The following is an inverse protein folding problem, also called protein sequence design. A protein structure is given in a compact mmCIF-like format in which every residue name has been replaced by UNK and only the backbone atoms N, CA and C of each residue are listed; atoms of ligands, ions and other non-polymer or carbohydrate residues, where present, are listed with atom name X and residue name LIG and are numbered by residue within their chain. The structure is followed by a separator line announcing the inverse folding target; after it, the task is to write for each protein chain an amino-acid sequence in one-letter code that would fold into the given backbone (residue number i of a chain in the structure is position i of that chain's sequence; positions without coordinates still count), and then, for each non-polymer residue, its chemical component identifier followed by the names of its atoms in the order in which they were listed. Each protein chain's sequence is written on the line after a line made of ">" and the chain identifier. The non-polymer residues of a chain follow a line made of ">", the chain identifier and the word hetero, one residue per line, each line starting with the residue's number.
data_IF_930032412324
#
_entry.id   IF_930032412324
#
_cell.length_a   1.000
_cell.length_b   1.000
_cell.length_c   1.000
_cell.angle_alpha   90.00
_cell.angle_beta   90.00
_cell.angle_gamma   90.00
#
_symmetry.space_group_name_H-M   'P 1'
#
loop_
_entity.id
_entity.type
_entity.pdbx_description
1 polymer ?
#
# COMPACT_ATOMS: atom_id res chain seq x y z
N UNK A 1 14.35 -15.71 -6.03
CA UNK A 1 13.14 -14.48 -6.35
C UNK A 1 12.92 -14.71 -7.46
N UNK A 2 13.46 -14.61 -8.40
CA UNK A 2 13.34 -14.52 -9.75
C UNK A 2 13.06 -15.55 -10.59
N UNK A 3 12.94 -16.53 -9.78
CA UNK A 3 11.78 -18.33 -10.43
C UNK A 3 10.65 -18.07 -9.82
N UNK A 4 9.88 -17.29 -8.86
CA UNK A 4 8.59 -16.81 -8.76
C UNK A 4 8.26 -15.99 -9.97
N UNK A 5 9.28 -14.78 -9.87
CA UNK A 5 8.82 -13.55 -11.21
C UNK A 5 8.39 -14.40 -12.66
N UNK A 6 9.16 -15.13 -13.23
CA UNK A 6 8.77 -15.51 -13.87
C UNK A 6 7.85 -16.73 -13.95
N UNK A 7 7.52 -17.16 -13.11
CA UNK A 7 6.04 -17.74 -13.14
C UNK A 7 4.89 -16.72 -13.16
N UNK A 8 4.83 -15.86 -12.65
CA UNK A 8 4.04 -14.95 -12.94
C UNK A 8 3.90 -14.19 -14.23
N UNK A 9 5.12 -13.82 -15.03
CA UNK A 9 4.62 -13.70 -16.88
C UNK A 9 4.91 -14.65 -16.91
N UNK A 10 4.50 -15.50 -17.15
CA UNK A 10 3.66 -17.19 -17.58
C UNK A 10 1.99 -16.96 -17.66
N UNK A 11 1.19 -16.00 -16.72
CA UNK A 11 0.18 -16.18 -16.50
C UNK A 11 -0.74 -15.08 -17.36
N UNK A 12 -1.98 -15.10 -18.24
CA UNK A 12 -2.38 -14.52 -18.96
C UNK A 12 -2.28 -13.47 -18.45
N UNK A 13 -2.21 -11.96 -19.10
CA UNK A 13 -1.72 -10.96 -18.92
C UNK A 13 -2.79 -10.29 -17.62
N UNK A 14 -4.06 -10.48 -17.78
CA UNK A 14 -5.27 -9.92 -16.98
C UNK A 14 -4.79 -10.55 -15.36
N UNK A 15 -4.85 -11.83 -15.52
CA UNK A 15 -4.51 -12.60 -14.52
C UNK A 15 -3.06 -12.39 -13.35
N UNK A 16 -2.20 -12.17 -13.95
CA UNK A 16 -0.81 -11.50 -13.61
C UNK A 16 -1.23 -9.93 -12.86
N UNK A 17 -1.96 -9.03 -13.49
CA UNK A 17 -2.43 -8.34 -12.99
C UNK A 17 -2.84 -8.31 -12.00
N UNK A 18 -4.23 -8.94 -11.76
CA UNK A 18 -4.93 -8.87 -10.88
C UNK A 18 -4.72 -9.89 -9.58
N UNK A 19 -3.82 -11.05 -9.78
CA UNK A 19 -2.71 -10.99 -8.46
C UNK A 19 -2.20 -10.26 -8.24
N UNK A 20 -1.44 -9.22 -9.13
CA UNK A 20 -0.84 -8.28 -8.12
C UNK A 20 -1.45 -7.49 -7.38
N UNK A 21 -2.61 -6.66 -7.74
CA UNK A 21 -3.40 -6.18 -6.76
C UNK A 21 -4.04 -6.74 -5.29
N UNK A 22 -4.54 -8.17 -5.69
CA UNK A 22 -4.31 -9.18 -4.45
C UNK A 22 -3.14 -9.36 -3.71
N UNK A 23 -2.55 -9.01 -3.83
CA UNK A 23 -1.04 -9.21 -2.88
C UNK A 23 -1.01 -8.25 -2.15
N UNK A 24 -0.61 -6.84 -3.34
CA UNK A 24 -0.57 -5.45 -2.54
C UNK A 24 -1.36 -5.52 -1.63
N UNK A 25 -2.97 -5.85 -1.95
CA UNK A 25 -3.97 -5.17 -1.15
C UNK A 25 -4.29 -5.77 0.46
N UNK A 26 -3.55 -7.09 0.29
CA UNK A 26 -3.24 -8.31 1.35
C UNK A 26 -1.82 -7.85 2.25
N UNK A 27 -1.15 -7.37 1.33
CA UNK A 27 -0.22 -6.74 2.38
C UNK A 27 0.02 -5.33 3.28
N UNK A 28 -0.62 -4.57 2.06
CA UNK A 28 -1.18 -3.27 2.94
C UNK A 28 -2.16 -3.34 4.05
N UNK A 29 -2.78 -4.06 4.09
CA UNK A 29 -4.02 -4.61 5.18
C UNK A 29 -3.53 -5.35 6.26
N UNK A 30 -2.90 -5.72 5.80
CA UNK A 30 -1.95 -7.13 6.95
C UNK A 30 -0.80 -5.95 7.69
N UNK A 31 -0.15 -5.28 6.91
CA UNK A 31 0.91 -4.40 7.60
C UNK A 31 0.15 -3.06 7.99
N UNK A 32 -0.76 -2.62 8.04
CA UNK A 32 -1.63 -1.49 8.87
C UNK A 32 -2.59 -2.16 10.02
N UNK A 33 -2.91 -3.40 9.53
CA UNK A 33 -3.76 -4.29 10.87
C UNK A 33 -2.36 -4.43 12.35
N UNK A 34 -1.30 -5.15 11.44
CA UNK A 34 -0.57 -5.05 12.56
C UNK A 34 0.21 -3.90 13.35
N UNK A 35 0.36 -3.11 12.56
CA UNK A 35 0.77 -1.36 13.14
C UNK A 35 -0.52 -0.98 13.83
N UNK A 36 -1.45 -1.36 13.87
CA UNK A 36 -2.89 -0.74 14.82
C UNK A 36 -2.89 -1.64 15.83
N UNK A 37 -2.22 -2.90 15.74
CA UNK A 37 -2.12 -3.85 16.72
C UNK A 37 -1.29 -3.53 18.03
N UNK A 38 0.18 -3.30 17.18
CA UNK A 38 1.42 -3.25 18.22
C UNK A 38 1.27 -1.69 18.79
N UNK A 39 0.53 -0.98 18.08
CA UNK A 39 0.08 0.39 18.64
C UNK A 39 -0.48 0.12 19.85
N UNK A 40 -1.92 -0.54 19.59
CA UNK A 40 -2.77 -0.98 21.00
C UNK A 40 -2.24 -1.59 21.97
N UNK A 41 -1.14 -2.28 21.65
CA UNK A 41 -0.39 -2.98 22.98
C UNK A 41 -0.05 -2.39 23.76
N UNK A 42 1.50 -2.00 22.83
CA UNK A 42 2.40 -0.93 23.89
C UNK A 42 2.23 0.34 24.37
N UNK A 43 1.57 1.16 23.62
CA UNK A 43 0.91 2.83 23.69
C UNK A 43 -0.83 2.59 24.61
N UNK A 44 -1.15 1.53 24.96
CA UNK A 44 -2.11 1.96 25.11
C UNK A 44 -2.53 3.14 26.68
N UNK A 45 -1.20 3.18 27.36
CA UNK A 45 -1.44 4.35 28.33
C UNK A 45 -0.70 5.76 27.85
N UNK A 46 0.05 5.64 26.69
CA UNK A 46 0.66 6.70 26.46
C UNK A 46 0.27 7.51 24.99
N UNK A 47 -0.81 6.97 24.73
CA UNK A 47 -1.74 7.78 23.50
C UNK A 47 -1.60 8.93 22.96
N UNK A 48 -1.54 9.60 24.24
CA UNK A 48 -1.69 11.37 24.14
C UNK A 48 -0.61 12.09 24.02
N UNK A 49 0.26 11.04 23.98
CA UNK A 49 1.76 12.40 23.58
C UNK A 49 1.51 12.41 21.69
N UNK A 50 1.66 13.68 21.73
CA UNK A 50 1.76 14.04 20.31
C UNK A 50 3.10 13.64 19.52
N UNK A 51 3.98 13.53 19.85
CA UNK A 51 4.94 13.17 19.53
C UNK A 51 4.82 11.49 18.69
N UNK A 52 4.26 10.67 19.02
CA UNK A 52 3.98 9.23 19.20
C UNK A 52 3.23 8.95 17.89
N UNK A 53 1.94 10.31 17.98
CA UNK A 53 1.02 9.79 16.41
C UNK A 53 1.79 10.37 15.49
N UNK A 54 2.10 11.49 15.64
CA UNK A 54 3.25 11.67 14.51
C UNK A 54 4.13 10.71 13.67
N UNK A 55 4.64 10.06 14.79
CA UNK A 55 6.08 8.85 14.47
C UNK A 55 4.79 7.99 13.77
N UNK A 56 3.55 7.40 14.39
CA UNK A 56 2.31 6.51 14.09
C UNK A 56 1.94 6.62 12.24
N UNK A 57 1.75 7.89 12.39
CA UNK A 57 1.16 8.20 10.99
C UNK A 57 2.13 7.95 10.23
N UNK A 58 3.50 8.74 10.17
CA UNK A 58 4.61 8.59 9.01
C UNK A 58 5.22 6.93 9.22
N UNK A 59 4.75 5.91 9.84
CA UNK A 59 4.62 4.39 10.26
C UNK A 59 3.65 3.87 8.90
N UNK A 60 2.46 4.80 9.18
CA UNK A 60 1.30 4.35 8.03
C UNK A 60 1.65 4.93 6.75
N UNK A 61 2.23 6.20 6.45
CA UNK A 61 2.75 6.57 5.63
C UNK A 61 3.58 5.69 4.59
N UNK A 62 4.92 5.56 5.28
CA UNK A 62 5.58 4.83 4.63
C UNK A 62 5.29 3.34 4.51
N UNK A 63 4.42 2.79 4.88
CA UNK A 63 3.98 1.47 4.68
C UNK A 63 2.82 1.48 3.25
N UNK A 64 2.19 2.52 3.15
CA UNK A 64 1.65 2.99 1.41
C UNK A 64 2.09 3.41 0.90
N UNK A 65 3.81 3.91 0.67
CA UNK A 65 4.40 4.34 -0.40
C UNK A 65 5.22 2.94 -0.60
N UNK A 66 6.00 1.98 0.32
CA UNK A 66 6.36 0.95 0.10
C UNK A 66 5.19 -0.19 -1.01
N UNK A 67 4.27 -0.21 -0.57
CA UNK A 67 3.17 -0.78 -1.22
C UNK A 67 2.91 -0.33 -2.73
N UNK A 68 2.98 1.30 -3.09
CA UNK A 68 2.84 1.70 -3.62
C UNK A 68 4.04 1.33 -4.94
N UNK A 69 5.16 1.13 -4.45
CA UNK A 69 6.08 0.27 -4.77
C UNK A 69 6.63 -0.69 -5.54
N UNK A 70 6.14 -1.66 -4.48
CA UNK A 70 5.80 -3.20 -4.70
C UNK A 70 4.81 -3.55 -6.02
N UNK A 71 3.87 -2.46 -5.84
CA UNK A 71 2.64 -2.61 -7.19
C UNK A 71 2.92 -2.34 -8.60
N UNK A 72 4.23 -1.07 -8.03
CA UNK A 72 5.04 -0.71 -9.38
C UNK A 72 6.19 -1.33 -10.10
N UNK A 73 6.35 -2.33 -8.63
CA UNK A 73 7.67 -3.57 -9.40
C UNK A 73 6.73 -4.46 -10.30
N UNK A 74 5.64 -5.00 -9.46
CA UNK A 74 4.79 -6.49 -9.88
C UNK A 74 4.36 -6.13 -11.15
N UNK A 75 3.85 -4.64 -11.78
CA UNK A 75 2.53 -4.72 -12.67
C UNK A 75 3.66 -4.03 -13.58
N UNK A 76 4.09 -4.90 -14.76
CA UNK A 76 4.94 -4.32 -15.53
C UNK A 76 4.63 -3.86 -16.92
N UNK A 77 3.30 -3.08 -16.45
CA UNK A 77 2.65 -1.70 -17.34
C UNK A 77 3.07 -0.40 -16.59
N UNK A 78 3.47 0.14 -17.66
CA UNK A 78 3.90 1.74 -17.57
C UNK A 78 2.81 2.44 -16.71
N UNK A 79 2.54 2.21 -15.75
CA UNK A 79 1.07 2.92 -15.63
C UNK A 79 0.76 3.61 -14.31
N UNK A 80 1.25 4.91 -13.82
CA UNK A 80 1.21 5.10 -12.09
C UNK A 80 -0.39 4.85 -11.91
N UNK A 81 -1.11 4.38 -12.14
CA UNK A 81 -2.67 4.72 -11.92
C UNK A 81 -2.70 3.55 -11.24
N UNK A 82 -1.96 1.91 -11.64
CA UNK A 82 -1.78 0.89 -10.85
C UNK A 82 -1.83 0.67 -9.53
N UNK A 83 -0.65 1.25 -9.39
CA UNK A 83 0.21 1.43 -7.65
C UNK A 83 -1.31 2.34 -7.16
N UNK A 84 -1.38 3.56 -7.40
CA UNK A 84 -2.40 4.36 -6.78
C UNK A 84 -3.51 3.93 -6.53
N UNK A 85 -4.21 2.90 -7.94
CA UNK A 85 -5.26 2.10 -7.33
C UNK A 85 -5.24 1.12 -5.96
N UNK A 86 -4.43 0.26 -5.89
CA UNK A 86 -3.91 -0.92 -5.37
C UNK A 86 -4.09 -0.36 -3.94
N UNK A 87 -3.32 1.07 -3.93
CA UNK A 87 -3.28 1.18 -2.37
C UNK A 87 -4.20 1.76 -1.63
N UNK A 88 -4.91 2.79 -2.80
CA UNK A 88 -6.90 3.37 -2.32
C UNK A 88 -7.41 2.10 -1.79
N UNK A 89 -7.38 1.13 -3.01
CA UNK A 89 -7.84 0.21 -2.57
C UNK A 89 -7.69 -0.79 -0.81
N UNK A 90 -6.56 -1.10 -0.83
CA UNK A 90 -5.68 -1.73 0.40
C UNK A 90 -6.36 -0.54 1.88
N UNK A 91 -6.07 0.41 1.33
CA UNK A 91 -6.83 1.47 2.60
C UNK A 91 -8.19 1.52 2.96
N UNK A 92 -9.01 1.39 1.85
CA UNK A 92 -10.62 1.07 2.02
C UNK A 92 -10.79 -0.56 2.30
N UNK A 93 -9.74 -1.74 1.92
CA UNK A 93 -10.72 -2.55 2.50
C UNK A 93 -9.90 -2.68 4.16
N UNK A 94 -8.70 -2.36 4.46
CA UNK A 94 -8.49 -2.29 5.85
C UNK A 94 -9.49 -1.19 6.87
N UNK A 95 -9.83 -0.35 6.37
CA UNK A 95 -11.29 0.11 7.15
C UNK A 95 -12.46 -0.50 7.01
N UNK A 96 -12.75 -1.20 5.81
CA UNK A 96 -13.68 -1.73 6.28
C UNK A 96 -13.93 -3.39 6.98
N UNK A 97 -12.26 -3.88 7.06
CA UNK A 97 -12.41 -4.76 8.06
C UNK A 97 -12.19 -3.89 9.66
N UNK A 98 -12.01 -3.12 9.50
CA UNK A 98 -12.26 -2.43 11.03
C UNK A 98 -13.44 -2.21 11.71
N UNK A 99 -14.29 -1.98 10.58
CA UNK A 99 -15.86 -1.87 11.19
C UNK A 99 -15.70 -0.18 11.81
N UNK A 100 -15.73 0.81 10.67
CA UNK A 100 -16.21 2.06 10.61
C UNK A 100 -18.02 2.37 10.93
N UNK A 101 -17.70 2.81 11.84
CA UNK A 101 -18.96 4.13 12.17
C UNK A 101 -19.41 4.58 11.13
N UNK A 102 -20.61 5.15 10.76
CA UNK A 102 -20.92 6.60 9.75
C UNK A 102 -20.36 7.50 9.84
N UNK A 103 -19.94 7.80 11.14
CA UNK A 103 -19.38 9.48 10.73
C UNK A 103 -17.29 9.66 10.49
N UNK A 104 -16.74 8.54 10.47
CA UNK A 104 -15.62 8.44 10.04
C UNK A 104 -15.85 8.32 8.23
N UNK A 105 -16.30 8.59 7.47
CA UNK A 105 -16.06 8.03 6.03
C UNK A 105 -15.70 9.22 5.57
N UNK A 106 -15.58 10.42 6.43
CA UNK A 106 -14.29 11.70 5.75
C UNK A 106 -12.99 11.24 6.06
N UNK A 107 -12.22 10.26 7.16
CA UNK A 107 -11.41 10.07 7.59
C UNK A 107 -10.71 8.87 6.47
N UNK A 108 -11.71 8.05 6.37
CA UNK A 108 -11.59 6.55 5.14
C UNK A 108 -11.16 7.51 3.76
N UNK A 109 -12.31 8.79 3.27
CA UNK A 109 -11.84 9.26 2.06
C UNK A 109 -10.41 9.90 1.86
N UNK A 110 -10.28 10.82 3.23
CA UNK A 110 -9.16 11.24 3.63
C UNK A 110 -7.70 9.99 3.01
N UNK A 111 -7.70 8.95 3.91
CA UNK A 111 -7.29 8.01 3.58
C UNK A 111 -6.75 7.42 2.47
N UNK A 112 -8.37 7.20 1.75
CA UNK A 112 -8.09 6.82 0.33
C UNK A 112 -7.21 7.54 -0.28
N UNK A 113 -7.63 8.64 -0.58
CA UNK A 113 -6.81 9.75 -1.30
C UNK A 113 -5.30 10.16 -0.96
N UNK A 114 -4.99 10.05 0.43
CA UNK A 114 -3.54 9.64 0.77
C UNK A 114 -2.49 8.65 0.39
N UNK A 115 -3.36 7.53 0.13
CA UNK A 115 -2.97 6.54 -0.39
C UNK A 115 -2.86 6.16 -1.96
N UNK A 116 -3.92 6.87 -2.58
CA UNK A 116 -3.53 7.10 -4.03
C UNK A 116 -2.17 7.59 -4.27
N UNK A 117 -1.84 9.00 -3.45
CA UNK A 117 -0.98 9.89 -3.49
C UNK A 117 0.25 9.01 -3.47
N UNK A 118 0.15 8.62 -2.49
CA UNK A 118 1.88 7.69 -1.56
C UNK A 118 1.75 6.54 -2.49
N UNK A 119 0.39 5.78 -2.99
CA UNK A 119 0.74 4.51 -3.55
C UNK A 119 1.14 4.85 -5.42
N UNK A 120 0.55 6.36 -5.84
CA UNK A 120 1.40 6.99 -6.56
C UNK A 120 2.54 6.80 -7.05
N UNK A 121 3.00 7.94 -6.24
CA UNK A 121 4.62 8.44 -5.96
C UNK A 121 5.35 7.13 -6.08
N UNK A 122 5.14 6.06 -5.22
CA UNK A 122 6.04 4.98 -4.82
C UNK A 122 5.97 4.12 -6.13
N UNK A 123 4.82 3.93 -6.85
CA UNK A 123 4.89 3.25 -7.99
C UNK A 123 5.59 3.68 -8.98
N UNK A 124 5.49 5.49 -9.59
CA UNK A 124 6.36 6.16 -10.47
C UNK A 124 7.78 5.97 -9.76
N UNK A 125 8.44 5.91 -8.72
CA UNK A 125 9.83 5.72 -8.55
C UNK A 125 10.12 4.24 -8.80
N UNK A 126 9.65 2.90 -8.42
CA UNK A 126 9.82 2.06 -9.38
C UNK A 126 9.85 1.83 -10.53
N UNK A 127 9.09 2.34 -11.24
CA UNK A 127 9.31 2.36 -12.76
C UNK A 127 10.63 3.25 -13.24
N UNK A 128 10.67 4.82 -12.44
CA UNK A 128 12.25 5.38 -12.52
C UNK A 128 13.12 4.26 -12.53
N UNK A 129 13.37 3.71 -11.58
CA UNK A 129 14.63 2.89 -10.94
C UNK A 129 14.65 1.97 -11.90
N UNK A 130 13.50 1.18 -12.56
CA UNK A 130 13.18 -0.29 -13.62
C UNK A 130 13.44 0.21 -15.24
N UNK A 131 13.48 1.51 -15.38
CA UNK A 131 13.71 2.08 -16.45
C UNK A 131 15.48 2.35 -16.59
N UNK A 132 15.85 3.15 -15.75
CA UNK A 132 18.05 3.32 -15.23
C UNK A 132 18.19 1.86 -15.01
N UNK A 133 17.99 0.97 -14.50
CA UNK A 133 18.32 -0.51 -14.67
C UNK A 133 18.22 -1.26 -15.76
N UNK A 134 17.33 -0.76 -16.74
CA UNK A 134 17.28 -1.12 -18.61
C UNK A 134 18.04 -0.41 -19.16
N UNK A 135 18.71 1.00 -19.36
CA UNK A 135 19.42 1.69 -19.68
C UNK A 135 21.27 1.30 -19.28
N UNK A 136 21.47 0.32 -18.63
CA UNK A 136 22.71 0.22 -18.32
C UNK A 136 22.86 -1.52 -18.43
#
# INVERSE_FOLDING_TARGET
>A
MDKYIKKFSELPPKVGVALSYIICINICAFARNSLKIILWYMFRESYQSHWLIVFFNSMAYSIMFLCGCLTGFLIHKNSIFHSSLAVALGVMFTYLVSGIGQNEYILLLEGALTGAVLGGIGGGGALIIRKFWRSK
#
